data_IF_255172501522
#
_entry.id   IF_255172501522
#
_cell.length_a   1.000
_cell.length_b   1.000
_cell.length_c   1.000
_cell.angle_alpha   90.00
_cell.angle_beta   90.00
_cell.angle_gamma   90.00
#
_symmetry.space_group_name_H-M   'P 1'
#
loop_
_entity.id
_entity.type
_entity.pdbx_description
1 polymer ?
#
# COMPACT_ATOMS: atom_id res chain seq x y z
N UNK A 1 -0.83 17.86 1.02
CA UNK A 1 -2.53 17.93 0.34
C UNK A 1 -2.56 19.04 0.31
N UNK A 2 -3.16 20.33 1.26
CA UNK A 2 -3.26 21.38 0.30
C UNK A 2 -2.98 21.99 -0.83
N UNK A 3 -1.35 21.77 -1.02
CA UNK A 3 -0.68 22.02 -2.41
C UNK A 3 -1.35 21.14 -3.78
N UNK A 4 -1.31 20.04 -3.48
CA UNK A 4 -2.54 19.53 -4.54
C UNK A 4 -3.93 19.63 -4.67
N UNK A 5 -4.92 20.31 -3.68
CA UNK A 5 -5.82 20.53 -3.50
C UNK A 5 -5.81 22.07 -4.60
N UNK A 6 -5.58 22.77 -4.26
CA UNK A 6 -4.95 24.20 -4.75
C UNK A 6 -4.48 23.81 -5.82
N UNK A 7 -3.55 22.86 -6.18
CA UNK A 7 -3.44 22.55 -8.13
C UNK A 7 -4.39 22.11 -8.58
N UNK A 8 -5.20 21.55 -8.26
CA UNK A 8 -6.58 20.89 -8.43
C UNK A 8 -7.59 21.87 -8.69
N UNK A 9 -7.68 23.17 -8.24
CA UNK A 9 -8.78 24.02 -7.89
C UNK A 9 -9.58 23.85 -6.92
N UNK A 10 -9.58 23.11 -5.99
CA UNK A 10 -10.40 22.24 -5.07
C UNK A 10 -9.77 23.21 -4.10
N UNK A 11 -11.25 23.26 -2.85
CA UNK A 11 -11.07 24.00 -1.29
C UNK A 11 -10.08 23.16 -0.35
N UNK A 12 -8.99 24.27 0.04
CA UNK A 12 -7.97 23.96 0.91
C UNK A 12 -8.90 23.63 1.97
N UNK A 13 -7.96 22.25 2.72
CA UNK A 13 -8.57 21.46 3.94
C UNK A 13 -8.12 22.57 5.46
N UNK A 14 -8.73 23.22 6.41
CA UNK A 14 -8.46 23.65 7.49
C UNK A 14 -7.62 22.56 7.95
N UNK A 15 -6.58 23.17 9.09
CA UNK A 15 -5.73 22.12 10.50
C UNK A 15 -6.84 21.63 11.23
N UNK A 16 -7.59 22.09 11.48
CA UNK A 16 -8.87 20.97 13.04
C UNK A 16 -9.33 20.12 11.73
N UNK A 17 -9.84 19.91 10.77
CA UNK A 17 -10.55 19.20 9.94
C UNK A 17 -9.44 18.44 9.27
N UNK A 18 -8.35 19.20 8.64
CA UNK A 18 -7.00 17.59 8.75
C UNK A 18 -6.39 16.84 9.43
N UNK A 19 -6.76 17.74 10.66
CA UNK A 19 -6.00 16.90 12.40
C UNK A 19 -6.96 15.95 12.74
N UNK A 20 -8.17 15.92 12.92
CA UNK A 20 -9.19 15.11 13.28
C UNK A 20 -8.97 13.79 11.72
N UNK A 21 -9.47 14.22 10.79
CA UNK A 21 -8.82 13.13 9.74
C UNK A 21 -7.67 12.40 9.68
N UNK A 22 -6.89 12.99 10.08
CA UNK A 22 -5.36 12.36 10.27
C UNK A 22 -5.20 11.41 11.70
N UNK A 23 -6.23 12.04 12.68
CA UNK A 23 -6.86 11.03 13.61
C UNK A 23 -7.08 9.47 13.29
N UNK A 24 -8.18 9.88 13.09
CA UNK A 24 -9.65 8.87 12.32
C UNK A 24 -8.82 7.95 11.91
N UNK A 25 -8.02 8.18 10.90
CA UNK A 25 -7.57 7.21 9.88
C UNK A 25 -6.08 6.54 10.33
N UNK A 26 -5.53 6.96 11.18
CA UNK A 26 -4.09 6.31 11.82
C UNK A 26 -5.05 5.50 13.21
N UNK A 27 -5.53 5.70 13.73
CA UNK A 27 -6.58 4.79 14.82
C UNK A 27 -7.19 3.51 14.30
N UNK A 28 -7.76 4.05 12.62
CA UNK A 28 -8.20 2.86 11.73
C UNK A 28 -6.95 1.80 11.87
N UNK A 29 -5.89 2.11 11.67
CA UNK A 29 -4.16 1.64 11.39
C UNK A 29 -3.18 1.15 12.27
N UNK A 30 -4.41 1.18 13.30
CA UNK A 30 -3.67 0.67 14.87
C UNK A 30 -2.53 1.67 15.35
N UNK A 31 -2.63 3.03 14.82
CA UNK A 31 -1.20 4.07 15.52
C UNK A 31 -1.70 4.23 16.65
N UNK A 32 -1.15 4.28 17.69
CA UNK A 32 -0.96 5.34 19.11
C UNK A 32 -1.07 6.63 19.19
N UNK A 33 -1.54 7.08 19.75
CA UNK A 33 -1.70 8.97 19.55
C UNK A 33 -0.39 9.32 19.39
N UNK A 34 0.44 8.92 20.40
CA UNK A 34 2.15 9.38 20.51
C UNK A 34 2.86 9.10 18.77
N UNK A 35 2.40 8.43 18.26
CA UNK A 35 3.03 7.98 16.96
C UNK A 35 2.98 9.05 16.00
N UNK A 36 1.66 9.89 16.02
CA UNK A 36 1.21 10.98 15.94
C UNK A 36 2.89 12.42 15.33
N UNK A 37 2.79 12.03 16.98
CA UNK A 37 3.75 13.57 17.35
C UNK A 37 5.07 13.43 17.25
N UNK A 38 5.76 11.85 16.84
CA UNK A 38 7.20 11.76 16.47
C UNK A 38 7.53 12.35 14.77
N UNK A 39 8.85 12.76 14.82
CA UNK A 39 9.38 13.02 13.20
C UNK A 39 9.01 11.94 12.32
N UNK A 40 8.58 12.14 11.46
CA UNK A 40 8.00 11.15 10.33
C UNK A 40 9.78 10.32 10.01
N UNK A 41 9.15 8.41 9.96
CA UNK A 41 10.28 7.84 10.02
C UNK A 41 11.31 7.65 11.30
N UNK A 42 11.12 8.36 12.02
CA UNK A 42 12.24 8.53 13.24
C UNK A 42 11.64 7.88 14.43
N UNK A 43 12.45 6.71 14.59
CA UNK A 43 12.45 5.72 15.63
C UNK A 43 11.08 4.95 15.57
N UNK A 44 10.54 4.23 13.95
CA UNK A 44 9.90 3.91 13.83
C UNK A 44 10.16 2.15 13.72
N UNK A 45 9.58 1.20 14.11
CA UNK A 45 9.95 0.12 13.47
C UNK A 45 9.53 -0.42 12.32
N UNK A 46 9.78 -1.28 11.50
CA UNK A 46 9.70 -1.79 10.00
C UNK A 46 8.09 -1.22 9.91
N UNK A 47 7.32 -2.14 10.71
CA UNK A 47 5.77 -2.83 10.55
C UNK A 47 5.03 -1.16 10.80
N UNK A 48 5.26 -0.29 11.86
CA UNK A 48 5.06 1.25 11.58
C UNK A 48 5.39 1.72 10.73
N UNK A 49 6.69 1.88 10.01
CA UNK A 49 6.94 2.21 8.26
C UNK A 49 5.67 1.93 7.48
N UNK A 50 5.75 0.76 7.44
CA UNK A 50 4.62 0.46 6.35
C UNK A 50 3.16 0.65 6.59
N UNK A 51 2.76 0.80 7.39
CA UNK A 51 1.20 1.29 8.15
C UNK A 51 1.56 2.60 7.79
N UNK A 52 2.69 3.53 8.01
CA UNK A 52 2.57 5.13 8.06
C UNK A 52 2.31 5.43 6.11
N UNK A 53 3.04 4.59 5.40
CA UNK A 53 2.68 4.62 3.93
C UNK A 53 1.85 4.70 3.87
N UNK A 54 0.64 3.26 4.32
CA UNK A 54 -0.61 3.33 3.92
C UNK A 54 -1.66 4.81 4.86
N UNK A 55 -0.74 4.94 5.85
CA UNK A 55 -1.74 6.74 6.26
C UNK A 55 -1.66 7.24 5.40
N UNK A 56 -0.36 7.76 5.07
CA UNK A 56 -0.15 8.64 3.99
C UNK A 56 -0.88 8.48 2.74
N UNK A 57 -0.85 7.04 1.89
CA UNK A 57 -1.68 7.31 0.63
C UNK A 57 -3.32 7.52 1.35
N UNK A 58 -3.62 7.43 2.31
CA UNK A 58 -5.06 7.28 2.75
C UNK A 58 -5.21 9.14 2.78
N UNK A 59 -4.47 9.65 3.01
CA UNK A 59 -4.95 10.95 3.36
C UNK A 59 -4.78 11.90 2.09
N UNK A 60 -3.33 11.22 1.41
CA UNK A 60 -2.92 11.79 -0.31
C UNK A 60 -4.28 11.75 -0.76
N UNK A 61 -4.58 10.54 -1.48
CA UNK A 61 -5.49 9.77 -2.24
C UNK A 61 -5.05 9.78 -3.53
N UNK A 62 -3.54 9.40 -3.61
CA UNK A 62 -3.20 8.97 -5.05
C UNK A 62 -3.97 8.54 -6.38
N UNK A 63 -4.14 9.15 -7.27
CA UNK A 63 -4.77 8.04 -8.80
C UNK A 63 -3.35 6.79 -8.95
N UNK A 64 -2.40 7.16 -9.06
CA UNK A 64 -1.19 6.15 -8.86
C UNK A 64 -0.55 5.51 -7.32
N UNK A 65 -0.50 4.66 -6.58
CA UNK A 65 0.42 4.02 -5.82
C UNK A 65 1.15 3.12 -5.88
N UNK A 66 2.45 2.87 -5.80
CA UNK A 66 3.82 2.17 -5.87
C UNK A 66 3.87 1.47 -4.82
N UNK A 67 3.50 0.69 -4.69
CA UNK A 67 3.88 -0.35 -3.65
C UNK A 67 5.12 -1.45 -3.55
N UNK A 68 6.26 -1.11 -3.10
CA UNK A 68 7.71 -1.79 -3.33
C UNK A 68 8.07 -2.91 -2.07
N UNK A 69 7.59 -3.92 -2.52
CA UNK A 69 8.14 -4.80 -1.21
C UNK A 69 7.41 -4.53 0.25
N UNK A 70 6.24 -3.90 0.28
CA UNK A 70 5.51 -3.37 1.50
C UNK A 70 5.17 -4.57 2.31
N UNK A 71 5.24 -5.74 2.13
CA UNK A 71 5.00 -6.75 2.87
C UNK A 71 6.01 -7.15 3.48
N UNK A 72 7.61 -6.76 2.70
CA UNK A 72 8.70 -7.25 3.87
C UNK A 72 8.76 -7.37 4.79
N UNK A 73 9.06 -8.16 6.16
CA UNK A 73 9.45 -7.75 7.63
C UNK A 73 8.20 -7.67 7.93
N UNK A 74 6.78 -7.73 7.64
CA UNK A 74 5.44 -8.00 8.38
C UNK A 74 5.54 -8.73 9.42
N UNK A 75 4.83 -8.77 10.06
CA UNK A 75 4.09 -10.27 10.53
C UNK A 75 2.95 -10.19 10.24
N UNK A 76 1.94 -11.05 10.54
CA UNK A 76 0.62 -11.56 9.72
C UNK A 76 -0.49 -10.66 10.11
N UNK A 77 -0.33 -9.62 11.29
CA UNK A 77 -1.32 -8.87 11.71
C UNK A 77 -0.72 -7.49 11.17
N UNK A 78 0.29 -6.70 11.31
CA UNK A 78 0.78 -5.50 10.12
C UNK A 78 0.38 -5.98 8.84
N UNK A 79 0.54 -7.09 8.14
CA UNK A 79 0.33 -7.28 6.90
C UNK A 79 -1.28 -6.81 6.60
N UNK A 80 -2.19 -7.89 7.43
CA UNK A 80 -3.50 -7.76 7.28
C UNK A 80 -3.87 -5.60 7.24
N UNK A 81 -3.22 -5.26 7.75
CA UNK A 81 -3.64 -4.02 8.63
C UNK A 81 -3.36 -3.23 6.80
N UNK A 82 -1.79 -3.36 6.49
CA UNK A 82 -1.57 -2.72 5.36
C UNK A 82 -2.75 -3.36 3.99
N UNK A 83 -2.87 -4.52 4.00
CA UNK A 83 -3.65 -4.75 2.75
C UNK A 83 -5.36 -4.75 2.79
N UNK A 84 -5.80 -4.36 4.35
CA UNK A 84 -7.10 -3.81 4.10
C UNK A 84 -6.84 -1.95 4.17
N UNK A 85 -5.79 -1.10 4.57
CA UNK A 85 -5.51 -0.31 3.94
C UNK A 85 -5.42 -0.24 2.89
N UNK A 86 -5.23 -0.96 1.80
CA UNK A 86 -4.92 -0.77 0.38
C UNK A 86 -6.61 -1.07 -0.21
N UNK A 87 -7.29 -2.38 0.34
CA UNK A 87 -8.18 -2.95 -0.56
C UNK A 87 -9.17 -1.25 -0.22
N UNK A 88 -9.19 -1.05 0.82
CA UNK A 88 -10.16 0.23 1.25
C UNK A 88 -9.62 1.09 0.37
N UNK A 89 -8.28 1.96 -0.39
CA UNK A 89 -8.49 3.08 -0.83
C UNK A 89 -8.80 2.32 -2.59
N UNK A 90 -8.97 1.33 -2.80
CA UNK A 90 -9.72 0.67 -3.70
C UNK A 90 -10.69 1.51 -5.00
N UNK A 91 -10.84 2.48 -5.87
CA UNK A 91 -11.55 2.91 -6.51
C UNK A 91 -11.30 3.02 -7.90
N UNK A 92 -12.32 2.96 -8.89
CA UNK A 92 -12.35 3.28 -10.33
C UNK A 92 -11.15 4.23 -10.71
N UNK A 93 -10.95 5.41 -9.82
CA UNK A 93 -10.05 6.46 -9.86
C UNK A 93 -8.69 5.98 -9.59
N UNK A 94 -8.59 5.13 -8.62
CA UNK A 94 -7.42 4.71 -8.13
C UNK A 94 -6.63 3.76 -8.62
N UNK A 95 -5.31 3.24 -9.10
CA UNK A 95 -4.33 2.31 -9.44
C UNK A 95 -3.40 2.24 -8.09
N UNK A 96 -2.50 0.53 -8.64
CA UNK A 96 -1.91 0.02 -7.36
C UNK A 96 -0.74 -0.59 -8.35
N UNK A 97 0.22 -0.32 -8.55
CA UNK A 97 1.67 -1.14 -8.45
C UNK A 97 2.31 -2.15 -7.60
N UNK A 98 2.17 -3.16 -7.57
CA UNK A 98 2.65 -3.78 -6.34
C UNK A 98 3.78 -4.78 -6.72
N UNK A 99 4.65 -4.57 -6.13
CA UNK A 99 6.02 -5.27 -6.18
C UNK A 99 6.38 -5.95 -4.83
N UNK A 100 5.79 -7.64 -5.37
CA UNK A 100 6.29 -8.60 -3.97
C UNK A 100 6.33 -9.78 -4.96
N UNK A 101 7.18 -10.51 -3.71
CA UNK A 101 7.52 -11.62 -4.06
C UNK A 101 6.50 -13.02 -3.17
N UNK A 102 6.07 -12.48 -2.20
CA UNK A 102 4.69 -13.31 -1.74
C UNK A 102 3.70 -13.27 -1.52
N UNK A 103 3.18 -14.41 -1.92
CA UNK A 103 1.94 -14.85 -2.46
C UNK A 103 0.58 -14.20 -1.29
N UNK A 104 0.95 -14.48 -0.05
CA UNK A 104 0.04 -13.80 1.05
C UNK A 104 -0.15 -12.65 1.09
N UNK A 105 0.39 -11.76 -0.01
CA UNK A 105 0.10 -10.02 -0.19
C UNK A 105 -1.17 -10.34 -0.57
N UNK A 106 -0.77 -11.06 -2.53
CA UNK A 106 -1.69 -11.64 -3.36
C UNK A 106 -2.90 -12.21 -3.68
N UNK A 107 -3.18 -12.80 -2.04
CA UNK A 107 -4.24 -13.27 -1.52
C UNK A 107 -5.31 -12.37 -0.71
N UNK A 108 -4.42 -11.55 -0.04
CA UNK A 108 -5.59 -11.09 0.59
C UNK A 108 -5.83 -9.42 -0.40
N UNK A 109 -5.23 -8.64 -1.54
CA UNK A 109 -5.05 -7.55 -2.17
C UNK A 109 -6.11 -8.29 -3.55
N UNK A 110 -5.67 -9.56 -4.03
CA UNK A 110 -6.46 -10.36 -5.38
C UNK A 110 -6.37 -9.19 -6.08
N UNK A 111 -5.19 -9.29 -7.38
CA UNK A 111 -5.00 -7.92 -7.81
C UNK A 111 -5.83 -8.47 -9.65
N UNK A 112 -6.11 -7.39 -10.14
CA UNK A 112 -6.68 -7.57 -11.64
C UNK A 112 -5.46 -8.05 -12.57
N UNK A 113 -4.61 -7.92 -12.23
CA UNK A 113 -3.33 -8.10 -13.38
C UNK A 113 -1.78 -8.63 -12.90
N UNK A 114 -1.45 -10.00 -13.21
CA UNK A 114 -0.21 -10.45 -12.49
C UNK A 114 1.11 -10.07 -13.98
N UNK A 115 2.19 -9.81 -13.60
CA UNK A 115 3.28 -9.66 -14.45
C UNK A 115 4.55 -10.02 -13.96
N UNK A 116 5.04 -11.13 -14.52
CA UNK A 116 6.15 -11.95 -14.22
C UNK A 116 7.36 -11.21 -14.83
N UNK A 117 8.03 -11.02 -14.06
CA UNK A 117 9.72 -10.52 -14.36
C UNK A 117 11.05 -11.24 -14.36
N UNK A 118 11.51 -11.54 -15.53
CA UNK A 118 12.53 -12.79 -14.63
C UNK A 118 13.76 -11.56 -16.11
N UNK A 119 14.90 -12.03 -15.65
CA UNK A 119 16.37 -11.19 -15.94
C UNK A 119 15.66 -9.57 -16.96
N UNK A 120 15.55 -9.08 -15.86
CA UNK A 120 14.83 -7.55 -16.41
C UNK A 120 13.72 -7.49 -17.74
N UNK A 121 12.75 -8.56 -18.17
CA UNK A 121 11.81 -8.54 -18.71
C UNK A 121 10.51 -9.28 -18.30
N UNK A 122 9.31 -9.08 -18.67
CA UNK A 122 8.58 -9.10 -18.47
C UNK A 122 8.12 -10.18 -19.24
N UNK A 123 8.04 -11.63 -18.77
CA UNK A 123 7.79 -13.17 -19.39
C UNK A 123 6.31 -13.44 -18.79
N UNK A 124 5.74 -13.15 -18.19
CA UNK A 124 4.58 -13.74 -18.62
C UNK A 124 3.50 -12.21 -18.11
N UNK A 125 2.21 -12.27 -18.20
CA UNK A 125 1.36 -11.48 -18.01
C UNK A 125 -0.44 -12.17 -17.97
N UNK A 126 -1.40 -11.82 -17.08
CA UNK A 126 -2.83 -12.53 -17.35
C UNK A 126 -3.18 -11.93 -15.92
N UNK A 127 -3.99 -13.07 -15.29
CA UNK A 127 -4.71 -12.76 -14.17
C UNK A 127 -4.27 -13.27 -12.93
N UNK A 128 -4.69 -13.74 -11.91
CA UNK A 128 -4.04 -14.04 -10.18
C UNK A 128 -3.90 -15.59 -10.29
N UNK A 129 -4.02 -16.61 -11.20
CA UNK A 129 -4.10 -17.93 -11.71
C UNK A 129 -1.94 -17.78 -11.91
N UNK A 130 -1.85 -16.91 -12.34
CA UNK A 130 -0.67 -16.80 -12.80
C UNK A 130 0.49 -16.51 -11.33
N UNK A 131 0.22 -16.04 -10.23
CA UNK A 131 0.63 -16.02 -9.10
C UNK A 131 0.68 -17.65 -8.40
N UNK A 132 -0.63 -18.16 -8.66
CA UNK A 132 -0.98 -19.42 -8.16
C UNK A 132 -0.07 -20.05 -8.41
N UNK A 133 0.44 -20.56 -9.82
CA UNK A 133 1.43 -21.08 -10.72
C UNK A 133 3.23 -20.70 -10.38
N UNK A 134 3.12 -19.75 -9.77
CA UNK A 134 4.27 -19.36 -9.07
C UNK A 134 4.56 -19.99 -8.07
N UNK A 135 3.62 -19.98 -6.91
CA UNK A 135 4.10 -21.16 -5.73
C UNK A 135 4.21 -22.44 -5.55
N UNK A 136 2.85 -22.98 -6.90
CA UNK A 136 3.27 -24.49 -6.65
C UNK A 136 4.61 -24.60 -7.31
N UNK A 137 5.18 -24.07 -8.75
CA UNK A 137 6.19 -24.41 -9.65
C UNK A 137 7.26 -23.79 -9.48
N UNK A 138 7.51 -22.17 -8.39
CA UNK A 138 8.42 -21.80 -8.82
C UNK A 138 8.65 -20.82 -9.83
N UNK A 139 9.52 -19.69 -9.76
CA UNK A 139 10.16 -19.19 -11.00
C UNK A 139 10.95 -19.93 -12.30
N UNK A 140 11.38 -21.14 -11.93
CA UNK A 140 12.02 -22.56 -12.86
C UNK A 140 11.55 -22.38 -14.55
N UNK A 141 9.94 -21.74 -14.13
CA UNK A 141 9.05 -22.23 -15.44
C UNK A 141 9.43 -20.80 -16.48
N UNK A 142 9.99 -19.70 -16.15
CA UNK A 142 9.90 -18.47 -16.34
C UNK A 142 11.31 -18.10 -16.62
N UNK A 143 12.31 -18.41 -16.42
CA UNK A 143 13.39 -18.23 -16.62
C UNK A 143 14.62 -18.90 -16.22
#
# INVERSE_FOLDING_TARGET
MNSKLKANGKKEVDALTFAKRLRETANQLGFSKDVLRRAVNEGFSGGEKKRFEVLQMSILKPQLSILDETDSGLDIDALKIVTEGVNNLRSKTSSFLIITHYQRLLDQIAPDYVHVIANGRIVKSGGKSIAEDIELSGYKKFG
#
